data_IF_764196791707
#
_entry.id   IF_764196791707
#
_cell.length_a   1.000
_cell.length_b   1.000
_cell.length_c   1.000
_cell.angle_alpha   90.00
_cell.angle_beta   90.00
_cell.angle_gamma   90.00
#
_symmetry.space_group_name_H-M   'P 1'
#
loop_
_entity.id
_entity.type
_entity.pdbx_description
1 polymer ?
#
# COMPACT_ATOMS: atom_id res chain seq x y z
N UNK A 1 11.89 -13.41 18.89
CA UNK A 1 10.51 -14.25 17.97
C UNK A 1 9.58 -13.56 18.07
N UNK A 2 9.06 -12.80 18.57
CA UNK A 2 7.97 -12.04 18.93
C UNK A 2 7.69 -10.49 18.47
N UNK A 3 9.07 -9.85 18.34
CA UNK A 3 9.29 -8.59 17.52
C UNK A 3 9.65 -8.54 16.14
N UNK A 4 9.98 -9.95 15.46
CA UNK A 4 9.93 -10.60 14.78
C UNK A 4 8.32 -10.22 13.43
N UNK A 5 7.78 -11.06 14.01
CA UNK A 5 6.53 -11.44 13.59
C UNK A 5 5.78 -10.33 13.63
N UNK A 6 6.12 -8.95 14.44
CA UNK A 6 5.29 -8.07 14.43
C UNK A 6 5.73 -7.05 13.24
N UNK A 7 7.28 -6.85 13.03
CA UNK A 7 7.44 -6.31 11.92
C UNK A 7 7.40 -6.81 9.94
N UNK A 8 7.22 -8.10 10.59
CA UNK A 8 6.37 -8.62 9.27
C UNK A 8 5.17 -8.31 8.69
N UNK A 9 3.92 -8.21 10.02
CA UNK A 9 2.74 -7.39 9.71
C UNK A 9 2.87 -6.28 9.59
N UNK A 10 3.58 -5.77 9.89
CA UNK A 10 4.08 -3.99 9.83
C UNK A 10 4.16 -3.86 7.93
N UNK A 11 5.00 -4.31 7.72
CA UNK A 11 5.10 -4.44 6.41
C UNK A 11 4.57 -4.31 5.12
N UNK A 12 3.17 -5.53 5.25
CA UNK A 12 2.22 -5.90 4.51
C UNK A 12 1.25 -4.96 4.69
N UNK A 13 0.79 -4.59 5.63
CA UNK A 13 -0.08 -3.16 5.93
C UNK A 13 -0.05 -2.14 4.86
N UNK A 14 1.22 -1.43 4.88
CA UNK A 14 0.78 -0.34 3.52
C UNK A 14 0.64 -0.47 2.25
N UNK A 15 0.00 -2.49 1.98
CA UNK A 15 0.00 -2.87 0.99
C UNK A 15 -1.76 -3.15 1.11
N UNK A 16 -1.80 -3.35 2.09
CA UNK A 16 -3.60 -4.30 2.16
C UNK A 16 -4.30 -3.37 2.87
N UNK A 17 -3.70 -1.89 3.03
CA UNK A 17 -4.45 -0.40 3.60
C UNK A 17 -5.10 0.06 2.13
N UNK A 18 -4.75 0.05 1.04
CA UNK A 18 -5.42 0.64 -0.41
C UNK A 18 -6.53 -0.23 -0.38
N UNK A 19 -5.89 -1.50 -0.55
CA UNK A 19 -6.71 -2.66 -0.84
C UNK A 19 -8.37 -3.08 0.04
N UNK A 20 -8.17 -2.69 1.40
CA UNK A 20 -9.31 -2.40 3.03
C UNK A 20 -9.89 -1.56 1.85
N UNK A 21 -9.66 -0.64 1.65
CA UNK A 21 -10.11 0.99 1.64
C UNK A 21 -10.76 0.55 0.30
N UNK A 22 -10.27 0.23 -0.76
CA UNK A 22 -10.76 0.34 -2.31
C UNK A 22 -11.95 -0.75 -2.18
N UNK A 23 -11.81 -1.99 -1.09
CA UNK A 23 -13.13 -3.29 -1.01
C UNK A 23 -14.34 -2.02 -0.29
N UNK A 24 -14.04 -1.50 0.91
CA UNK A 24 -14.87 -1.34 1.45
C UNK A 24 -15.34 0.41 1.07
N UNK A 25 -14.53 0.66 -0.17
CA UNK A 25 -15.64 1.93 -0.99
C UNK A 25 -16.43 1.49 -1.85
N UNK A 26 -15.68 0.40 -2.23
CA UNK A 26 -16.62 -0.43 -3.51
C UNK A 26 -18.26 -0.70 -3.28
N UNK A 27 -18.35 -1.43 -1.82
CA UNK A 27 -19.63 -1.96 -1.35
C UNK A 27 -20.28 -0.69 -0.77
N UNK A 28 -19.86 0.40 -0.25
CA UNK A 28 -20.47 1.30 0.12
C UNK A 28 -20.73 2.69 -0.55
N UNK A 29 -20.69 2.84 -1.73
CA UNK A 29 -20.02 3.77 -2.84
C UNK A 29 -21.68 4.52 -3.07
N UNK A 30 -22.59 4.06 -3.04
CA UNK A 30 -23.57 4.35 -2.76
C UNK A 30 -24.36 5.47 -1.33
N UNK A 31 -23.72 4.57 -0.32
CA UNK A 31 -24.13 5.73 0.50
C UNK A 31 -23.43 6.34 1.30
N UNK A 32 -21.90 6.84 0.65
CA UNK A 32 -20.89 7.48 1.32
C UNK A 32 -20.82 9.07 0.31
N UNK A 33 -21.01 10.22 1.22
CA UNK A 33 -20.75 11.40 0.89
C UNK A 33 -19.55 11.65 0.37
N UNK A 34 -19.15 12.08 -1.05
CA UNK A 34 -17.69 12.47 -1.07
C UNK A 34 -16.52 13.16 -0.01
N UNK A 35 -17.56 13.74 0.99
CA UNK A 35 -16.56 13.80 2.05
C UNK A 35 -16.42 12.59 3.28
N UNK A 36 -16.87 11.92 3.40
CA UNK A 36 -15.87 10.56 4.20
C UNK A 36 -15.93 9.78 2.71
N UNK A 37 -15.95 9.69 1.36
CA UNK A 37 -14.90 9.04 0.69
C UNK A 37 -13.46 9.21 0.83
N UNK A 38 -13.19 10.78 0.65
CA UNK A 38 -12.28 11.52 0.66
C UNK A 38 -11.54 11.24 2.13
N UNK A 39 -11.99 11.46 3.01
CA UNK A 39 -11.62 11.30 4.79
C UNK A 39 -10.99 10.07 4.53
N UNK A 40 -11.87 8.39 4.30
CA UNK A 40 -11.20 7.40 4.32
C UNK A 40 -9.71 7.46 3.21
N UNK A 41 -9.81 7.76 2.09
CA UNK A 41 -9.11 7.89 1.32
C UNK A 41 -7.63 8.34 1.27
N UNK A 42 -7.85 9.46 2.06
CA UNK A 42 -6.77 10.42 2.58
C UNK A 42 -6.05 9.95 3.69
N UNK A 43 -6.97 8.94 4.43
CA UNK A 43 -6.02 9.07 5.84
C UNK A 43 -5.66 7.35 5.78
N UNK A 44 -6.30 6.55 4.36
CA UNK A 44 -5.65 5.26 4.39
C UNK A 44 -3.90 5.83 4.04
N UNK A 45 -3.82 6.68 2.70
CA UNK A 45 -2.85 6.82 1.93
C UNK A 45 -2.25 7.26 3.27
N UNK A 46 -2.22 8.33 3.94
CA UNK A 46 -1.33 8.76 4.94
C UNK A 46 -0.28 7.93 5.51
N UNK A 47 -1.69 6.57 6.06
CA UNK A 47 -1.01 5.99 6.96
C UNK A 47 -0.05 4.85 6.53
N UNK A 48 -0.43 4.54 5.27
CA UNK A 48 0.06 3.92 4.27
C UNK A 48 1.87 4.28 3.80
N UNK A 49 1.67 5.32 3.54
CA UNK A 49 3.03 6.25 3.76
C UNK A 49 3.83 6.58 4.98
N UNK A 50 3.22 7.08 6.09
CA UNK A 50 3.40 6.75 7.28
C UNK A 50 4.30 5.50 7.94
N UNK A 51 4.00 4.73 7.59
CA UNK A 51 4.27 3.15 7.60
C UNK A 51 5.85 2.37 6.91
N UNK A 52 5.20 3.52 5.28
CA UNK A 52 6.34 2.84 4.29
C UNK A 52 7.77 3.96 4.85
N UNK A 53 7.58 4.77 5.80
CA UNK A 53 8.75 6.05 5.46
C UNK A 53 9.02 5.21 7.23
N UNK A 54 8.28 4.64 8.08
CA UNK A 54 9.34 3.91 9.32
C UNK A 54 9.79 3.11 8.89
N UNK A 55 9.61 1.61 8.15
CA UNK A 55 10.07 0.76 7.37
C UNK A 55 11.55 1.03 6.75
N UNK A 56 11.29 2.49 5.96
CA UNK A 56 12.53 2.61 5.30
C UNK A 56 13.98 3.54 5.93
N UNK A 57 13.29 3.48 7.47
CA UNK A 57 13.95 4.46 8.13
C UNK A 57 14.85 3.54 8.78
N UNK A 58 14.03 2.30 9.13
CA UNK A 58 14.75 1.00 10.14
C UNK A 58 15.48 0.26 9.36
N UNK A 59 15.47 0.06 7.98
CA UNK A 59 16.02 -0.47 6.67
C UNK A 59 17.61 0.45 6.45
N UNK A 60 17.16 1.79 6.15
CA UNK A 60 18.43 2.63 6.35
C UNK A 60 18.93 2.51 7.37
N UNK A 61 18.77 2.27 8.87
CA UNK A 61 19.77 2.31 9.66
C UNK A 61 20.62 1.23 10.15
N UNK A 62 20.47 0.05 9.16
CA UNK A 62 20.88 -1.42 8.96
C UNK A 62 19.96 -2.34 10.12
N UNK A 63 19.73 -2.15 10.81
CA UNK A 63 18.59 -2.79 11.90
C UNK A 63 18.34 -4.12 11.64
N UNK A 64 17.99 -3.84 10.29
CA UNK A 64 17.16 -4.93 9.48
C UNK A 64 17.72 -6.03 8.88
N UNK A 65 18.49 -7.18 8.47
CA UNK A 65 18.63 -7.74 7.46
C UNK A 65 17.46 -8.00 6.21
N UNK A 66 17.99 -7.79 5.32
CA UNK A 66 16.82 -8.50 3.84
C UNK A 66 16.12 -9.34 4.46
N UNK A 67 14.79 -9.57 4.06
CA UNK A 67 13.84 -10.16 4.78
C UNK A 67 13.13 -10.92 3.00
N UNK A 68 13.32 -12.22 3.10
CA UNK A 68 12.78 -13.01 1.79
C UNK A 68 12.22 -14.19 2.36
N UNK A 69 10.84 -13.88 1.99
CA UNK A 69 9.32 -14.22 2.39
C UNK A 69 9.34 -15.54 0.66
N UNK A 70 9.64 -16.68 1.03
CA UNK A 70 9.38 -17.54 0.14
C UNK A 70 7.79 -18.33 0.49
N UNK A 71 6.95 -17.79 -0.63
CA UNK A 71 5.66 -18.34 -0.37
C UNK A 71 5.16 -19.68 -0.35
N UNK A 72 5.67 -19.84 -2.08
CA UNK A 72 5.17 -21.16 -2.49
C UNK A 72 6.39 -21.10 -3.69
N UNK A 73 7.16 -22.73 -3.62
CA UNK A 73 8.06 -23.38 -4.95
C UNK A 73 6.58 -23.36 -5.98
N UNK A 74 7.22 -22.49 -6.89
CA UNK A 74 6.39 -23.19 -8.31
C UNK A 74 7.11 -24.62 -8.64
N UNK A 75 8.47 -24.57 -9.16
CA UNK A 75 9.55 -25.79 -9.61
C UNK A 75 10.93 -26.20 -8.86
N UNK A 76 10.79 -27.23 -8.89
CA UNK A 76 11.59 -27.94 -8.13
C UNK A 76 12.93 -27.68 -9.26
N UNK A 77 12.93 -27.70 -10.22
CA UNK A 77 14.35 -27.79 -11.46
C UNK A 77 13.78 -26.56 -12.53
N UNK A 78 14.16 -25.07 -12.59
CA UNK A 78 15.02 -24.65 -11.72
C UNK A 78 13.75 -24.00 -10.35
N UNK A 79 14.81 -23.73 -9.58
CA UNK A 79 14.57 -23.70 -7.76
C UNK A 79 13.66 -22.17 -8.13
N UNK A 80 12.32 -22.19 -9.22
CA UNK A 80 11.75 -21.11 -8.87
C UNK A 80 11.17 -20.43 -7.30
N UNK A 81 11.08 -19.28 -6.89
CA UNK A 81 10.32 -19.51 -5.57
C UNK A 81 9.36 -18.22 -5.47
N UNK A 82 8.14 -17.94 -5.81
CA UNK A 82 7.40 -16.79 -5.29
C UNK A 82 7.12 -16.62 -3.96
N UNK A 83 7.85 -15.23 -3.63
CA UNK A 83 8.11 -14.79 -2.35
C UNK A 83 8.07 -13.29 -2.50
N UNK A 84 7.73 -12.28 -1.11
CA UNK A 84 8.14 -11.07 -1.22
C UNK A 84 9.58 -11.00 -0.77
N UNK A 85 10.31 -10.08 -1.26
CA UNK A 85 12.02 -9.45 -1.05
C UNK A 85 11.84 -8.52 -0.28
N UNK A 86 11.98 -7.94 0.62
CA UNK A 86 11.81 -6.27 1.61
C UNK A 86 14.15 -6.17 1.13
N UNK A 87 14.47 -5.72 0.49
CA UNK A 87 15.71 -4.98 -0.02
C UNK A 87 15.39 -3.23 0.22
N UNK A 88 16.53 -2.71 0.37
CA UNK A 88 16.52 -1.31 0.70
C UNK A 88 16.09 -0.73 -0.57
N UNK A 89 16.10 -1.06 -1.73
CA UNK A 89 15.71 -0.78 -3.09
C UNK A 89 14.39 -1.04 -2.95
N UNK A 90 13.46 -2.43 -2.70
CA UNK A 90 12.19 -2.37 -2.75
C UNK A 90 11.75 -1.35 -1.63
N UNK A 91 12.61 -1.21 -0.33
CA UNK A 91 12.07 0.22 0.39
C UNK A 91 12.02 1.11 0.65
N UNK A 92 12.95 2.03 -0.95
CA UNK A 92 12.71 3.12 -1.44
C UNK A 92 11.65 3.31 -2.56
N UNK A 93 11.49 1.79 -3.39
CA UNK A 93 10.15 2.02 -3.78
C UNK A 93 8.71 2.10 -3.68
N UNK A 94 8.36 1.34 -2.23
CA UNK A 94 7.69 1.22 -1.16
C UNK A 94 7.47 2.87 -1.10
N UNK A 95 8.19 3.56 -0.19
CA UNK A 95 8.12 4.82 0.01
C UNK A 95 7.64 6.48 -1.40
N UNK A 96 8.37 5.69 -2.27
CA UNK A 96 8.08 6.55 -3.67
C UNK A 96 6.66 6.28 -4.08
N UNK A 97 6.30 5.02 -4.02
CA UNK A 97 4.83 4.78 -4.50
C UNK A 97 3.98 5.01 -3.43
N UNK A 98 4.13 5.38 -2.34
CA UNK A 98 2.97 5.41 -1.22
C UNK A 98 3.25 6.78 -1.24
N UNK A 99 4.12 7.70 -1.38
CA UNK A 99 4.41 9.11 -1.25
C UNK A 99 3.63 9.73 -2.08
N UNK A 100 3.98 9.22 -3.71
CA UNK A 100 3.33 9.54 -4.65
C UNK A 100 1.97 9.80 -5.27
N UNK A 101 1.39 8.47 -3.77
CA UNK A 101 -0.22 8.43 -4.39
C UNK A 101 -0.85 9.08 -3.49
N UNK A 102 -0.14 9.09 -1.91
CA UNK A 102 -0.63 10.25 -1.18
C UNK A 102 -1.11 11.57 -1.77
N UNK A 103 0.30 11.78 -2.57
CA UNK A 103 -0.06 13.45 -3.06
C UNK A 103 -0.87 13.69 -4.21
N UNK A 104 -0.80 12.17 -4.67
CA UNK A 104 -2.09 12.35 -5.88
C UNK A 104 -3.51 12.65 -5.53
N UNK A 105 -3.70 11.82 -4.49
CA UNK A 105 -5.21 11.97 -4.08
C UNK A 105 -5.22 13.19 -3.04
N UNK A 106 -4.68 13.74 -2.56
CA UNK A 106 -4.87 15.05 -2.15
C UNK A 106 -5.08 15.96 -3.05
N UNK A 107 -4.54 16.02 -4.36
CA UNK A 107 -4.64 16.72 -5.33
C UNK A 107 -6.53 16.56 -5.72
N UNK A 108 -6.27 14.94 -5.97
CA UNK A 108 -7.84 14.41 -6.77
C UNK A 108 -8.78 15.00 -5.72
N UNK A 109 -8.85 14.89 -4.59
CA UNK A 109 -10.14 15.33 -3.40
C UNK A 109 -10.43 16.65 -3.99
N UNK A 110 -9.45 17.54 -4.43
CA UNK A 110 -10.31 18.90 -4.86
C UNK A 110 -10.55 19.49 -5.90
N UNK A 111 -9.98 18.18 -7.20
CA UNK A 111 -10.66 18.20 -8.64
C UNK A 111 -11.46 17.96 -8.83
N UNK A 112 -11.69 16.62 -7.96
CA UNK A 112 -13.06 15.86 -8.21
C UNK A 112 -14.61 16.00 -7.34
N UNK A 113 -14.32 17.24 -6.97
CA UNK A 113 -14.75 17.39 -5.65
C UNK A 113 -16.48 17.50 -6.64
N UNK A 114 -16.79 18.05 -7.54
CA UNK A 114 -17.94 18.30 -8.21
C UNK A 114 -18.42 17.57 -9.43
N UNK A 115 -17.72 16.35 -9.33
CA UNK A 115 -18.12 15.03 -9.96
C UNK A 115 -19.33 13.67 -9.67
N UNK A 116 -19.68 13.47 -10.63
CA UNK A 116 -20.57 12.57 -10.27
C UNK A 116 -20.28 11.28 -9.88
N UNK A 117 -19.10 10.68 -10.58
CA UNK A 117 -17.97 9.65 -10.50
C UNK A 117 -16.74 9.47 -9.19
N UNK A 118 -17.41 11.08 -8.52
CA UNK A 118 -16.43 11.33 -7.53
C UNK A 118 -15.54 9.83 -6.85
N UNK A 119 -16.89 8.90 -6.14
CA UNK A 119 -16.93 7.55 -5.75
C UNK A 119 -15.74 6.25 -5.88
N UNK A 120 -16.55 6.63 -7.73
CA UNK A 120 -15.87 5.18 -8.38
C UNK A 120 -14.37 5.16 -8.59
N UNK A 121 -13.80 6.54 -9.10
CA UNK A 121 -12.46 7.35 -9.15
C UNK A 121 -11.74 6.70 -7.97
N UNK A 122 -12.12 7.00 -6.93
CA UNK A 122 -10.83 7.11 -5.59
C UNK A 122 -11.12 5.18 -5.25
N UNK A 123 -12.02 4.62 -5.76
CA UNK A 123 -11.85 2.97 -5.79
C UNK A 123 -11.27 2.06 -6.26
N UNK A 124 -11.22 2.98 -8.33
CA UNK A 124 -10.13 2.28 -8.97
C UNK A 124 -8.79 3.13 -8.62
N UNK A 125 -8.67 4.37 -8.09
CA UNK A 125 -7.28 4.87 -7.84
C UNK A 125 -6.54 3.80 -6.20
N UNK A 126 -7.48 3.54 -5.72
CA UNK A 126 -6.71 2.73 -4.56
C UNK A 126 -6.69 1.54 -4.91
N UNK A 127 -7.10 0.82 -5.89
CA UNK A 127 -7.19 -0.64 -6.35
C UNK A 127 -5.54 -0.42 -7.47
N UNK A 128 -5.45 0.32 -8.07
CA UNK A 128 -4.19 0.99 -8.82
C UNK A 128 -3.09 0.86 -7.78
N UNK A 129 -2.72 1.41 -6.69
CA UNK A 129 -2.42 1.66 -5.80
C UNK A 129 -1.74 0.29 -5.23
N UNK A 130 -2.71 -0.54 -4.98
CA UNK A 130 -2.74 -1.65 -4.40
C UNK A 130 -2.02 -2.71 -5.21
N UNK A 131 -1.90 -2.64 -6.55
CA UNK A 131 -1.44 -3.47 -7.74
C UNK A 131 0.07 -3.03 -7.85
N UNK A 132 0.37 -1.78 -7.59
CA UNK A 132 1.84 -1.00 -7.83
C UNK A 132 2.51 -1.64 -6.42
N UNK A 133 2.12 -1.23 -5.75
CA UNK A 133 2.69 -1.68 -4.38
C UNK A 133 3.11 -3.40 -4.13
N UNK A 134 1.90 -4.47 -4.53
CA UNK A 134 2.32 -5.59 -4.52
C UNK A 134 3.30 -5.87 -6.14
N UNK A 135 3.12 -5.26 -6.87
CA UNK A 135 4.55 -5.80 -7.64
C UNK A 135 5.79 -5.24 -7.20
N UNK A 136 6.03 -4.02 -6.92
CA UNK A 136 7.03 -3.44 -6.02
C UNK A 136 7.92 -4.70 -5.61
N UNK A 137 6.95 -5.48 -4.16
CA UNK A 137 7.73 -6.59 -3.43
C UNK A 137 7.82 -7.92 -4.31
#
# INVERSE_FOLDING_TARGET
>A
MCLEVNLELLFLLPIFLPLLTAIFLFFNKNLFNELITNFFTLNSALLSFAISFYVFVMLALDKFQPINYSIFQWTNTPDIKIGFTLDGLSGIMLLLVTGLSFIIQLFSTSYMEKDEKHNNYFVYFNFFVFSMLLLVM
#
